data_IF_413348061876
#
_entry.id   IF_413348061876
#
_cell.length_a   1.000
_cell.length_b   1.000
_cell.length_c   1.000
_cell.angle_alpha   90.00
_cell.angle_beta   90.00
_cell.angle_gamma   90.00
#
_symmetry.space_group_name_H-M   'P 1'
#
loop_
_entity.id
_entity.type
_entity.pdbx_description
1 polymer ?
#
# COMPACT_ATOMS: atom_id res chain seq x y z
N UNK A 1 -25.80 -17.03 -9.63
CA UNK A 1 -24.59 -16.79 -8.82
C UNK A 1 -24.57 -15.22 -9.63
N UNK A 2 -24.45 -14.28 -8.44
CA UNK A 2 -23.97 -12.88 -8.68
C UNK A 2 -22.26 -12.99 -9.48
N UNK A 3 -21.58 -12.42 -9.99
CA UNK A 3 -20.48 -11.64 -10.21
C UNK A 3 -20.31 -10.29 -10.52
N UNK A 4 -19.28 -9.54 -9.69
CA UNK A 4 -18.90 -8.56 -9.65
C UNK A 4 -17.68 -8.32 -10.08
N UNK A 5 -17.51 -7.71 -11.21
CA UNK A 5 -16.38 -7.48 -12.60
C UNK A 5 -16.65 -5.97 -13.03
N UNK A 6 -16.08 -5.16 -12.26
CA UNK A 6 -16.43 -3.27 -12.89
C UNK A 6 -15.68 -3.37 -14.00
N UNK A 7 -14.09 -3.78 -14.07
CA UNK A 7 -13.15 -3.44 -14.88
C UNK A 7 -12.79 -4.40 -15.61
N UNK A 8 -13.73 -5.71 -15.55
CA UNK A 8 -13.33 -7.04 -16.12
C UNK A 8 -14.39 -7.48 -17.39
N UNK A 9 -14.50 -8.06 -18.19
CA UNK A 9 -15.20 -8.15 -18.88
C UNK A 9 -15.14 -9.99 -19.18
N UNK A 10 -16.28 -10.86 -18.97
CA UNK A 10 -16.85 -12.28 -19.32
C UNK A 10 -16.93 -13.23 -20.08
N UNK A 11 -15.98 -13.54 -20.93
CA UNK A 11 -16.40 -14.05 -22.42
C UNK A 11 -16.99 -15.30 -22.10
N UNK A 12 -16.88 -16.29 -20.99
CA UNK A 12 -17.37 -17.17 -20.97
C UNK A 12 -17.90 -17.97 -19.80
N UNK A 13 -18.84 -18.49 -19.63
CA UNK A 13 -19.03 -19.18 -18.29
C UNK A 13 -19.47 -20.25 -18.58
N UNK A 14 -19.06 -21.69 -18.03
CA UNK A 14 -19.84 -23.27 -18.59
C UNK A 14 -19.76 -23.47 -17.11
N UNK A 15 -20.93 -24.94 -16.93
CA UNK A 15 -21.23 -25.51 -15.97
C UNK A 15 -20.89 -27.06 -16.50
N UNK A 16 -19.72 -28.00 -16.42
CA UNK A 16 -19.68 -29.43 -16.81
C UNK A 16 -19.65 -29.53 -18.51
N UNK A 17 -19.04 -28.56 -18.50
CA UNK A 17 -18.94 -27.72 -20.46
C UNK A 17 -19.68 -27.54 -21.28
N UNK A 18 -20.94 -27.52 -20.51
CA UNK A 18 -22.34 -26.34 -20.91
C UNK A 18 -22.03 -25.15 -20.86
N UNK A 19 -21.79 -24.14 -21.49
CA UNK A 19 -22.14 -22.52 -21.97
C UNK A 19 -23.28 -22.52 -21.21
N UNK A 20 -23.08 -21.48 -20.30
CA UNK A 20 -24.42 -20.77 -19.40
C UNK A 20 -24.63 -19.44 -20.04
N UNK A 21 -25.53 -18.93 -20.02
CA UNK A 21 -25.53 -17.42 -20.27
C UNK A 21 -25.80 -16.92 -19.46
N UNK A 22 -25.20 -15.23 -20.15
CA UNK A 22 -24.66 -14.17 -18.96
C UNK A 22 -25.50 -12.99 -19.77
N UNK A 23 -25.99 -12.41 -18.54
CA UNK A 23 -26.69 -11.00 -18.74
C UNK A 23 -25.26 -10.17 -17.79
N UNK A 24 -25.26 -9.11 -18.60
CA UNK A 24 -24.14 -7.90 -18.18
C UNK A 24 -25.16 -6.79 -17.54
N UNK A 25 -25.11 -5.96 -16.56
CA UNK A 25 -25.31 -4.52 -16.31
C UNK A 25 -24.71 -4.02 -15.29
N UNK A 26 -23.64 -2.85 -16.08
CA UNK A 26 -22.58 -2.46 -15.24
C UNK A 26 -21.41 -2.73 -14.14
N UNK A 27 -21.18 -3.90 -14.75
CA UNK A 27 -20.33 -4.60 -14.47
C UNK A 27 -20.73 -5.88 -13.40
N UNK A 28 -21.89 -5.91 -13.40
CA UNK A 28 -22.55 -7.41 -12.73
C UNK A 28 -22.84 -8.00 -13.68
N UNK A 29 -22.59 -9.22 -12.81
CA UNK A 29 -22.86 -10.70 -13.79
C UNK A 29 -24.12 -11.39 -13.71
N UNK A 30 -24.90 -12.07 -13.97
CA UNK A 30 -26.13 -13.13 -13.31
C UNK A 30 -25.36 -14.56 -14.09
N UNK A 31 -24.79 -15.37 -13.27
CA UNK A 31 -24.36 -16.53 -14.08
C UNK A 31 -25.61 -17.57 -13.11
N UNK A 32 -27.09 -18.39 -14.42
CA UNK A 32 -27.87 -18.99 -13.14
C UNK A 32 -27.51 -20.46 -13.62
N UNK A 33 -27.40 -20.74 -12.13
CA UNK A 33 -26.59 -22.57 -11.88
C UNK A 33 -28.12 -23.04 -11.23
N UNK A 34 -28.49 -24.07 -11.90
CA UNK A 34 -29.36 -25.35 -11.58
C UNK A 34 -29.70 -25.93 -10.21
N UNK A 35 -31.03 -26.01 -9.85
CA UNK A 35 -30.61 -26.88 -8.35
C UNK A 35 -29.86 -28.06 -8.66
N UNK A 36 -29.94 -28.82 -9.80
CA UNK A 36 -29.80 -30.04 -9.93
C UNK A 36 -27.73 -30.24 -10.04
N UNK A 37 -27.33 -29.01 -10.89
CA UNK A 37 -26.38 -28.76 -10.61
C UNK A 37 -25.33 -28.70 -9.47
N UNK A 38 -26.30 -27.94 -8.40
CA UNK A 38 -25.35 -27.36 -7.08
C UNK A 38 -25.34 -28.79 -5.89
N UNK A 39 -26.73 -29.59 -6.67
CA UNK A 39 -26.64 -30.94 -5.78
C UNK A 39 -25.66 -32.21 -6.30
N UNK A 40 -25.44 -31.98 -7.84
CA UNK A 40 -24.12 -32.50 -8.46
C UNK A 40 -22.61 -32.13 -7.78
N UNK A 41 -23.20 -30.70 -7.45
CA UNK A 41 -21.34 -30.07 -7.49
C UNK A 41 -21.06 -29.99 -8.58
N UNK A 42 -21.12 -29.79 -9.36
CA UNK A 42 -20.84 -29.58 -10.32
C UNK A 42 -19.57 -28.41 -10.28
N UNK A 43 -18.39 -28.14 -11.27
CA UNK A 43 -17.60 -27.20 -11.32
C UNK A 43 -18.18 -26.21 -12.44
N UNK A 44 -18.08 -25.08 -12.20
CA UNK A 44 -18.11 -23.66 -12.55
C UNK A 44 -17.01 -23.25 -13.03
N UNK A 45 -16.41 -22.69 -14.56
CA UNK A 45 -15.59 -22.39 -14.95
C UNK A 45 -15.75 -21.11 -15.54
N UNK A 46 -14.93 -19.37 -15.64
CA UNK A 46 -15.59 -18.21 -15.72
C UNK A 46 -14.29 -18.04 -16.31
N UNK A 47 -14.31 -17.29 -17.60
CA UNK A 47 -13.07 -17.03 -18.11
C UNK A 47 -13.17 -15.34 -18.64
N UNK A 48 -12.52 -14.88 -18.41
CA UNK A 48 -12.47 -13.49 -18.59
C UNK A 48 -10.79 -12.56 -18.90
N UNK A 49 -11.25 -11.42 -18.95
CA UNK A 49 -10.16 -10.50 -19.12
C UNK A 49 -10.67 -9.25 -19.32
N UNK A 50 -9.22 -8.11 -18.68
CA UNK A 50 -9.65 -7.15 -18.60
C UNK A 50 -9.66 -6.30 -19.54
N UNK A 51 -10.95 -5.52 -19.08
CA UNK A 51 -11.79 -3.72 -19.79
C UNK A 51 -10.49 -3.37 -20.81
N UNK A 52 -10.08 -3.23 -22.24
CA UNK A 52 -9.49 -1.75 -23.05
C UNK A 52 -8.07 -2.87 -22.68
N UNK A 53 -7.72 -3.69 -22.26
CA UNK A 53 -6.11 -3.98 -22.57
C UNK A 53 -6.21 -5.47 -23.05
N UNK A 54 -5.62 -5.62 -24.23
CA UNK A 54 -5.17 -6.71 -24.55
C UNK A 54 -3.68 -7.63 -24.37
N UNK A 55 -4.45 -8.96 -24.11
CA UNK A 55 -3.28 -9.71 -24.05
C UNK A 55 -3.32 -10.40 -22.73
N UNK A 56 -3.76 -10.59 -21.85
CA UNK A 56 -4.09 -11.40 -20.80
C UNK A 56 -5.44 -11.93 -20.33
N UNK A 57 -5.81 -13.38 -20.39
CA UNK A 57 -6.83 -13.92 -19.84
C UNK A 57 -7.24 -14.43 -18.66
N UNK A 58 -8.09 -14.33 -17.94
CA UNK A 58 -7.81 -15.28 -16.32
C UNK A 58 -9.00 -16.05 -16.85
N UNK A 59 -8.76 -17.49 -16.01
CA UNK A 59 -9.78 -18.61 -16.14
C UNK A 59 -9.71 -18.86 -14.43
N UNK A 60 -11.29 -18.70 -13.88
CA UNK A 60 -10.99 -19.23 -12.62
C UNK A 60 -12.38 -20.76 -12.30
N UNK A 61 -11.88 -21.77 -11.70
CA UNK A 61 -12.73 -22.63 -11.81
C UNK A 61 -13.27 -22.97 -10.20
N UNK A 62 -14.86 -23.06 -9.86
CA UNK A 62 -14.87 -22.85 -8.73
C UNK A 62 -16.28 -23.87 -8.60
N UNK A 63 -16.58 -24.62 -7.26
CA UNK A 63 -17.61 -25.52 -7.28
C UNK A 63 -19.03 -24.77 -7.60
N UNK A 64 -20.33 -25.20 -7.87
CA UNK A 64 -21.69 -25.02 -8.34
C UNK A 64 -22.38 -24.56 -7.02
N UNK A 65 -21.65 -25.58 -5.92
CA UNK A 65 -22.04 -25.48 -4.38
C UNK A 65 -20.97 -24.83 -3.60
N UNK A 66 -21.67 -23.79 -2.71
CA UNK A 66 -20.71 -23.20 -1.50
C UNK A 66 -20.25 -24.64 -0.94
N UNK A 67 -18.81 -24.64 -0.72
CA UNK A 67 -18.06 -25.48 0.73
C UNK A 67 -18.53 -25.07 1.88
N UNK A 68 -17.72 -25.94 3.01
CA UNK A 68 -18.21 -25.70 4.37
C UNK A 68 -17.65 -24.69 4.98
N UNK A 69 -16.16 -24.75 5.04
CA UNK A 69 -15.75 -23.30 4.70
C UNK A 69 -16.13 -21.76 4.68
N UNK A 70 -16.59 -21.47 3.22
CA UNK A 70 -17.00 -20.67 3.22
C UNK A 70 -18.24 -19.81 3.63
N UNK A 71 -19.37 -21.41 4.21
CA UNK A 71 -20.15 -21.13 5.12
C UNK A 71 -20.01 -20.96 6.19
N UNK A 72 -18.80 -20.41 6.93
CA UNK A 72 -18.32 -20.34 8.11
C UNK A 72 -17.58 -19.16 8.22
N UNK A 73 -16.72 -18.79 7.33
CA UNK A 73 -15.42 -17.67 7.03
C UNK A 73 -16.21 -16.61 6.33
N UNK A 74 -17.98 -16.53 5.58
CA UNK A 74 -18.17 -15.88 4.83
C UNK A 74 -18.08 -15.56 3.17
N UNK A 75 -16.35 -15.70 3.29
CA UNK A 75 -15.91 -15.83 2.21
C UNK A 75 -14.49 -16.82 1.47
N UNK A 76 -13.97 -16.90 0.80
CA UNK A 76 -13.04 -17.88 0.16
C UNK A 76 -11.91 -17.04 -1.05
N UNK A 77 -10.61 -17.23 -1.06
CA UNK A 77 -10.03 -16.69 -2.71
C UNK A 77 -10.63 -17.45 -3.09
N UNK A 78 -10.12 -17.49 -4.35
CA UNK A 78 -9.94 -18.76 -5.52
C UNK A 78 -8.67 -18.46 -6.24
N UNK A 79 -8.16 -19.43 -7.09
CA UNK A 79 -7.01 -19.40 -7.86
C UNK A 79 -7.48 -19.05 -9.29
N UNK A 80 -6.79 -18.23 -9.90
CA UNK A 80 -7.21 -17.76 -10.93
C UNK A 80 -6.02 -18.27 -12.04
N UNK A 81 -5.99 -18.94 -13.24
CA UNK A 81 -4.94 -19.15 -13.85
C UNK A 81 -4.96 -18.28 -15.25
N UNK A 82 -4.07 -17.88 -15.34
CA UNK A 82 -3.85 -16.69 -15.94
C UNK A 82 -2.68 -17.32 -17.87
N UNK A 83 -3.55 -16.96 -18.98
CA UNK A 83 -2.51 -17.19 -20.09
C UNK A 83 -2.61 -16.07 -20.72
N UNK A 84 -1.88 -16.19 -22.36
CA UNK A 84 -1.67 -14.70 -23.02
C UNK A 84 -2.64 -15.37 -24.48
N UNK A 85 -2.86 -14.81 -24.93
CA UNK A 85 -3.72 -14.63 -26.64
C UNK A 85 -3.01 -14.19 -26.87
N UNK A 86 -1.90 -15.22 -27.82
CA UNK A 86 -1.04 -14.66 -28.77
C UNK A 86 -1.72 -15.32 -30.52
N UNK A 87 -2.16 -14.42 -31.45
CA UNK A 87 -2.77 -14.52 -32.63
C UNK A 87 -3.73 -15.88 -32.88
N UNK A 88 -4.42 -16.72 -32.29
CA UNK A 88 -5.46 -17.41 -32.95
C UNK A 88 -4.74 -19.07 -32.02
N UNK A 89 -4.01 -18.72 -31.27
CA UNK A 89 -4.17 -20.28 -30.14
C UNK A 89 -3.90 -19.25 -28.25
N UNK A 90 -5.08 -19.87 -27.84
CA UNK A 90 -5.10 -19.95 -26.57
C UNK A 90 -4.44 -20.91 -25.65
N UNK A 91 -2.98 -20.55 -25.11
CA UNK A 91 -2.35 -21.07 -24.29
C UNK A 91 -2.54 -20.43 -22.48
N UNK A 92 -3.25 -21.17 -21.91
CA UNK A 92 -3.08 -20.89 -20.36
C UNK A 92 -2.29 -22.09 -20.07
N UNK A 93 -1.14 -20.58 -19.57
CA UNK A 93 0.37 -21.73 -18.62
C UNK A 93 0.08 -21.92 -17.49
N UNK A 94 -0.53 -23.21 -17.30
CA UNK A 94 -0.63 -23.52 -15.68
C UNK A 94 1.08 -22.90 -14.97
N UNK A 95 0.78 -22.10 -13.92
CA UNK A 95 1.78 -21.62 -13.35
C UNK A 95 1.76 -23.00 -11.88
N UNK A 96 3.24 -23.18 -12.33
CA UNK A 96 3.49 -24.95 -11.46
C UNK A 96 3.15 -24.65 -10.70
N UNK A 97 2.93 -25.88 -9.83
CA UNK A 97 2.75 -25.79 -8.40
C UNK A 97 4.45 -25.91 -7.74
N UNK A 98 4.94 -25.52 -6.87
CA UNK A 98 5.48 -25.50 -5.68
C UNK A 98 5.03 -24.76 -4.21
N UNK A 99 4.73 -25.09 -3.50
CA UNK A 99 4.12 -24.94 -2.17
C UNK A 99 5.60 -24.46 -0.99
N UNK A 100 6.78 -25.03 -1.43
CA UNK A 100 8.18 -24.83 -1.20
C UNK A 100 9.53 -24.35 -2.31
N UNK A 101 9.52 -22.97 -2.46
CA UNK A 101 10.85 -22.27 -2.57
C UNK A 101 10.78 -20.96 -2.51
N UNK A 102 11.03 -20.76 -0.99
CA UNK A 102 11.70 -19.32 -0.71
C UNK A 102 12.77 -19.41 -0.39
N UNK A 103 13.50 -19.68 -1.17
CA UNK A 103 15.11 -19.56 -1.00
C UNK A 103 15.85 -18.83 -2.28
N UNK A 104 17.04 -17.88 -2.09
CA UNK A 104 17.19 -16.66 -2.69
C UNK A 104 18.09 -17.29 -3.95
N UNK A 105 17.94 -16.39 -5.15
CA UNK A 105 19.06 -16.27 -6.28
C UNK A 105 19.39 -14.85 -6.53
N UNK A 106 20.54 -14.24 -5.62
CA UNK A 106 20.91 -13.01 -6.27
C UNK A 106 21.54 -13.04 -7.77
N UNK A 107 20.98 -12.35 -8.86
CA UNK A 107 22.09 -11.37 -9.67
C UNK A 107 21.10 -11.17 -11.01
N UNK A 108 20.79 -9.82 -11.65
CA UNK A 108 21.26 -9.71 -13.26
C UNK A 108 19.72 -9.30 -13.55
N UNK A 109 20.01 -7.66 -13.83
CA UNK A 109 19.05 -7.49 -14.84
C UNK A 109 17.89 -7.91 -16.21
N UNK A 110 16.92 -7.58 -15.10
CA UNK A 110 15.99 -7.75 -16.60
C UNK A 110 14.49 -7.24 -15.29
N UNK A 111 13.92 -6.63 -15.90
CA UNK A 111 12.98 -6.12 -14.79
C UNK A 111 11.61 -6.97 -15.72
N UNK A 112 10.82 -8.27 -15.48
CA UNK A 112 9.93 -8.75 -16.05
C UNK A 112 8.71 -8.14 -15.52
N UNK A 113 8.08 -7.06 -16.25
CA UNK A 113 6.90 -6.62 -16.20
C UNK A 113 6.07 -7.99 -15.90
N UNK A 114 5.27 -7.89 -14.76
CA UNK A 114 4.61 -8.16 -14.47
C UNK A 114 2.43 -8.09 -14.98
N UNK A 115 2.92 -9.16 -16.38
CA UNK A 115 2.34 -8.53 -17.12
C UNK A 115 0.98 -9.31 -16.93
N UNK A 116 0.04 -8.50 -16.18
CA UNK A 116 -1.73 -9.03 -15.73
C UNK A 116 -2.09 -9.68 -14.95
N UNK A 117 -1.91 -9.87 -13.81
CA UNK A 117 -2.40 -10.51 -12.61
C UNK A 117 -4.24 -10.43 -12.81
N UNK A 118 -4.54 -11.48 -12.17
CA UNK A 118 -6.38 -11.09 -11.86
C UNK A 118 -6.38 -11.77 -10.16
N UNK A 119 -7.26 -10.82 -9.37
CA UNK A 119 -7.81 -11.94 -8.32
C UNK A 119 -9.34 -12.30 -8.28
N UNK A 120 -9.49 -13.42 -7.67
CA UNK A 120 -10.75 -13.88 -7.53
C UNK A 120 -10.91 -14.31 -6.31
N UNK A 121 -12.07 -14.02 -5.44
CA UNK A 121 -13.26 -14.27 -4.46
C UNK A 121 -14.44 -14.93 -4.38
N UNK A 122 -14.78 -15.64 -4.08
CA UNK A 122 -15.65 -16.16 -3.59
C UNK A 122 -16.62 -15.23 -2.12
N UNK A 123 -17.86 -14.99 -2.27
CA UNK A 123 -18.11 -14.61 -0.86
C UNK A 123 -19.81 -14.87 -0.79
N UNK A 124 -19.96 -15.48 0.32
CA UNK A 124 -21.50 -15.70 0.57
C UNK A 124 -21.81 -14.89 1.79
N UNK A 125 -22.62 -14.07 1.61
CA UNK A 125 -23.71 -13.06 2.44
C UNK A 125 -24.82 -13.35 2.11
N UNK A 126 -25.65 -13.04 2.99
CA UNK A 126 -26.88 -13.16 3.44
C UNK A 126 -27.61 -14.24 2.38
N UNK A 127 -27.00 -15.08 2.08
CA UNK A 127 -27.72 -16.16 1.44
C UNK A 127 -27.34 -16.07 -0.34
N UNK A 128 -26.42 -15.08 -0.68
CA UNK A 128 -26.22 -14.35 -1.80
C UNK A 128 -24.75 -14.91 -1.63
N UNK A 129 -24.93 -15.94 -3.03
CA UNK A 129 -23.25 -16.48 -3.23
C UNK A 129 -22.92 -15.54 -4.85
N UNK A 130 -21.78 -14.97 -4.25
CA UNK A 130 -21.24 -13.78 -5.12
C UNK A 130 -19.67 -14.38 -5.48
N UNK A 131 -19.31 -14.80 -6.71
CA UNK A 131 -18.10 -14.35 -7.38
C UNK A 131 -17.52 -12.70 -7.41
N UNK A 132 -16.41 -12.53 -7.21
CA UNK A 132 -15.71 -10.70 -7.19
C UNK A 132 -14.82 -11.12 -8.18
N UNK A 133 -14.28 -10.84 -9.22
CA UNK A 133 -13.10 -10.54 -10.44
C UNK A 133 -12.76 -9.06 -10.14
N UNK A 134 -11.45 -9.13 -10.18
CA UNK A 134 -10.60 -7.98 -10.41
C UNK A 134 -9.30 -7.88 -10.87
N UNK A 135 -8.81 -7.00 -11.69
CA UNK A 135 -7.70 -6.58 -11.76
C UNK A 135 -6.16 -6.96 -10.81
N UNK A 136 -5.79 -7.24 -10.84
CA UNK A 136 -4.26 -6.92 -10.12
C UNK A 136 -3.93 -5.61 -9.80
N UNK A 137 -4.20 -4.95 -9.12
CA UNK A 137 -3.80 -3.59 -8.66
C UNK A 137 -2.46 -3.14 -8.87
N UNK A 138 -1.49 -2.38 -9.55
CA UNK A 138 -0.15 -1.66 -10.18
C UNK A 138 -0.20 -1.07 -8.60
N UNK A 139 -0.20 -1.62 -7.29
CA UNK A 139 0.33 -1.21 -5.91
C UNK A 139 1.13 0.30 -6.35
N UNK A 140 2.30 -0.47 -7.10
CA UNK A 140 3.86 1.10 -7.22
C UNK A 140 2.45 2.05 -8.09
N UNK A 141 1.91 2.04 -8.93
CA UNK A 141 1.75 3.37 -9.52
C UNK A 141 0.24 3.59 -9.26
N UNK A 142 -0.74 3.16 -7.91
CA UNK A 142 -1.84 3.61 -8.15
C UNK A 142 -2.68 4.91 -8.11
N UNK A 143 -1.68 5.69 -8.08
CA UNK A 143 -1.95 7.13 -7.92
C UNK A 143 -1.92 7.63 -9.34
N UNK A 144 -1.41 6.82 -10.21
CA UNK A 144 -1.87 7.25 -12.09
C UNK A 144 -3.34 7.70 -12.22
N UNK A 145 -4.14 6.48 -11.46
CA UNK A 145 -5.68 6.68 -11.76
C UNK A 145 -6.66 7.49 -11.38
N UNK A 146 -5.83 8.48 -10.43
CA UNK A 146 -6.40 9.60 -9.55
C UNK A 146 -6.42 10.92 -10.00
N UNK A 147 -7.45 12.13 -10.16
CA UNK A 147 -7.10 12.79 -11.28
C UNK A 147 -6.14 13.59 -10.28
N UNK A 148 -5.20 14.82 -11.00
CA UNK A 148 -4.43 15.81 -10.78
C UNK A 148 -4.89 16.90 -9.46
N UNK A 149 -6.33 17.21 -9.56
CA UNK A 149 -6.90 18.11 -8.94
C UNK A 149 -7.34 17.86 -7.97
N UNK A 150 -7.42 16.18 -7.56
CA UNK A 150 -8.03 16.15 -6.00
C UNK A 150 -6.68 16.20 -5.27
N UNK A 151 -7.40 16.72 -3.96
CA UNK A 151 -6.64 17.22 -2.69
C UNK A 151 -6.17 15.91 -1.88
N UNK A 152 -4.69 16.00 -1.84
CA UNK A 152 -4.03 14.88 -0.79
C UNK A 152 -4.34 14.06 0.10
N UNK A 153 -5.38 15.49 1.04
CA UNK A 153 -5.76 15.24 2.02
C UNK A 153 -7.07 14.26 2.12
N UNK A 154 -7.88 14.14 0.83
CA UNK A 154 -9.09 13.28 0.39
C UNK A 154 -8.76 11.84 -0.16
N UNK A 155 -7.39 11.97 0.45
CA UNK A 155 -6.97 10.40 0.08
C UNK A 155 -6.72 9.35 0.84
N UNK A 156 -6.98 8.03 1.13
CA UNK A 156 -7.13 7.24 1.95
C UNK A 156 -5.33 6.61 1.61
N UNK A 157 -4.18 6.95 2.47
CA UNK A 157 -2.88 6.56 2.07
C UNK A 157 -1.81 5.17 3.37
N UNK A 158 -2.16 3.90 2.85
CA UNK A 158 -1.02 3.09 3.81
C UNK A 158 -0.16 3.59 4.21
N UNK A 159 0.73 3.71 5.33
CA UNK A 159 1.47 4.07 5.88
C UNK A 159 1.73 3.40 7.35
N UNK A 160 3.29 3.01 7.48
CA UNK A 160 4.11 1.90 8.27
C UNK A 160 4.60 3.09 9.20
N UNK A 161 4.29 2.27 10.75
CA UNK A 161 5.18 2.83 12.10
C UNK A 161 6.55 2.81 11.49
N UNK A 162 7.55 3.37 12.29
CA UNK A 162 8.94 2.91 12.42
C UNK A 162 9.32 2.39 10.89
N UNK A 163 8.90 2.88 9.78
CA UNK A 163 9.13 2.31 8.67
C UNK A 163 10.67 1.47 8.41
N UNK A 164 11.64 2.09 9.17
CA UNK A 164 12.70 1.70 9.15
C UNK A 164 13.64 0.42 10.09
N UNK A 165 12.49 0.38 11.26
CA UNK A 165 12.61 -1.04 12.45
C UNK A 165 13.00 -2.58 11.61
N UNK A 166 13.80 -2.43 11.49
CA UNK A 166 13.90 -3.80 10.94
C UNK A 166 14.79 -4.47 11.86
N UNK A 167 15.13 -3.93 12.79
CA UNK A 167 15.83 -4.83 14.11
C UNK A 167 15.84 -4.55 15.34
N UNK A 168 15.76 -5.19 16.45
CA UNK A 168 15.77 -4.96 17.55
C UNK A 168 14.10 -5.68 18.40
N UNK A 169 14.01 -7.12 17.48
CA UNK A 169 13.08 -7.76 18.01
C UNK A 169 13.28 -8.45 19.75
N UNK A 170 12.57 -8.29 20.47
CA UNK A 170 10.99 -8.27 20.45
C UNK A 170 10.29 -7.10 20.41
N UNK A 171 11.23 -6.11 20.78
CA UNK A 171 10.72 -4.57 21.17
C UNK A 171 10.56 -3.61 20.27
N UNK A 172 11.72 -3.40 19.62
CA UNK A 172 12.05 -2.64 18.64
C UNK A 172 11.98 -2.98 17.20
N UNK A 173 11.28 -3.92 16.79
CA UNK A 173 11.55 -4.09 15.35
C UNK A 173 9.88 -4.22 14.99
N UNK A 174 9.38 -3.21 14.19
CA UNK A 174 8.47 -3.03 13.55
C UNK A 174 8.05 -3.64 12.06
N UNK A 175 9.07 -3.58 11.58
CA UNK A 175 9.41 -4.12 9.99
C UNK A 175 9.92 -5.25 9.62
N UNK A 176 9.78 -6.17 8.67
CA UNK A 176 10.86 -7.31 8.80
C UNK A 176 12.13 -7.22 7.48
N UNK A 177 12.52 -7.80 7.06
CA UNK A 177 14.06 -7.46 6.51
C UNK A 177 13.09 -7.93 4.75
N UNK A 178 12.16 -8.61 4.61
CA UNK A 178 11.40 -8.85 3.31
C UNK A 178 10.70 -7.66 3.17
N UNK A 179 10.10 -6.62 3.90
CA UNK A 179 9.96 -5.38 4.11
C UNK A 179 10.69 -4.21 3.59
N UNK A 180 11.48 -4.26 3.23
CA UNK A 180 12.26 -3.01 2.81
C UNK A 180 11.74 -1.73 2.47
N UNK A 181 12.32 -0.53 2.09
CA UNK A 181 11.55 0.84 2.03
C UNK A 181 11.38 0.41 0.81
N UNK A 182 11.38 0.25 -0.01
CA UNK A 182 11.60 -0.07 -1.80
C UNK A 182 10.22 -1.23 -1.54
N UNK A 183 10.08 -2.34 -1.04
CA UNK A 183 9.05 -3.52 -0.97
C UNK A 183 8.03 -2.24 -0.52
N UNK A 184 7.82 -1.43 0.67
CA UNK A 184 6.57 -0.76 0.97
C UNK A 184 6.48 0.12 0.25
N UNK A 185 6.55 0.98 -0.46
CA UNK A 185 6.48 1.51 -1.48
C UNK A 185 5.95 0.95 -2.64
N UNK A 186 6.31 -0.28 -2.96
CA UNK A 186 6.02 -1.39 -3.97
C UNK A 186 4.59 -1.97 -4.04
N UNK A 187 4.37 -2.16 -2.76
CA UNK A 187 3.36 -2.49 -1.96
C UNK A 187 2.43 -1.66 -1.84
N UNK A 188 2.45 -0.62 -1.92
CA UNK A 188 1.66 0.90 -1.82
C UNK A 188 1.90 1.94 -0.55
N UNK A 189 2.44 1.51 0.21
CA UNK A 189 2.69 2.89 1.26
C UNK A 189 3.34 3.92 1.05
N UNK A 190 2.34 5.21 1.17
CA UNK A 190 2.90 6.37 1.08
C UNK A 190 2.98 7.44 2.19
N UNK A 191 3.21 6.77 3.44
CA UNK A 191 3.19 7.44 4.40
C UNK A 191 4.67 6.34 5.25
N UNK A 192 5.59 7.18 5.72
CA UNK A 192 6.49 6.56 6.20
C UNK A 192 6.77 7.48 7.34
N UNK A 193 6.71 6.49 8.80
CA UNK A 193 7.24 7.18 9.79
C UNK A 193 8.66 6.77 10.01
N UNK A 194 10.09 7.80 10.09
CA UNK A 194 11.28 7.52 10.16
C UNK A 194 11.62 8.72 11.31
N UNK A 195 12.64 7.57 11.84
CA UNK A 195 13.02 8.31 13.47
C UNK A 195 14.87 7.90 13.27
N UNK A 196 15.08 9.53 13.55
CA UNK A 196 16.56 9.82 13.37
C UNK A 196 17.48 9.89 14.45
N UNK A 197 18.17 9.72 15.07
CA UNK A 197 19.32 10.71 15.94
C UNK A 197 20.73 10.79 15.11
N UNK A 198 21.24 11.69 15.53
CA UNK A 198 22.80 12.38 15.58
C UNK A 198 23.66 11.55 16.09
N UNK A 199 24.28 10.84 15.83
CA UNK A 199 25.36 9.79 16.05
C UNK A 199 26.86 10.37 15.29
N UNK A 200 27.61 10.16 15.63
CA UNK A 200 29.27 11.01 14.84
C UNK A 200 29.12 11.73 13.89
N UNK A 201 28.03 12.88 14.41
CA UNK A 201 27.85 13.95 13.04
C UNK A 201 26.80 13.25 12.21
N UNK A 202 26.23 12.04 12.55
CA UNK A 202 25.40 11.69 11.08
C UNK A 202 23.99 11.50 11.57
N UNK A 203 23.10 11.48 10.84
CA UNK A 203 21.44 11.48 11.01
C UNK A 203 21.30 9.52 10.58
N UNK A 204 20.93 8.74 11.91
CA UNK A 204 20.83 7.39 11.56
C UNK A 204 19.53 7.41 12.19
N UNK A 205 19.20 5.94 11.73
CA UNK A 205 17.86 5.26 11.89
C UNK A 205 17.69 4.66 13.25
N UNK A 206 17.16 5.25 13.79
CA UNK A 206 16.57 4.63 15.23
C UNK A 206 15.62 4.75 15.93
N UNK A 207 14.97 3.34 16.50
CA UNK A 207 13.97 2.84 17.63
C UNK A 207 14.25 2.83 19.26
N UNK A 208 14.06 3.36 19.49
CA UNK A 208 14.21 3.69 20.99
C UNK A 208 16.04 3.46 21.30
N UNK A 209 16.09 2.82 21.65
CA UNK A 209 17.77 3.08 21.85
C UNK A 209 18.83 2.18 21.02
N UNK A 210 17.57 1.45 20.00
CA UNK A 210 18.05 0.48 19.32
C UNK A 210 18.20 0.67 17.55
N UNK A 211 19.79 1.00 17.30
CA UNK A 211 20.56 1.42 15.58
C UNK A 211 19.59 0.45 14.41
N UNK A 212 18.92 1.25 13.61
CA UNK A 212 18.47 0.36 12.72
C UNK A 212 19.24 0.28 11.28
N UNK A 213 20.46 0.45 11.71
CA UNK A 213 21.89 0.26 10.81
C UNK A 213 21.71 0.72 9.20
N UNK A 214 20.92 2.03 9.48
CA UNK A 214 20.53 2.94 8.25
C UNK A 214 20.81 4.30 8.55
N UNK A 215 20.96 5.44 7.24
CA UNK A 215 21.06 6.46 7.81
C UNK A 215 20.22 6.97 6.72
N UNK A 216 20.00 8.60 6.87
CA UNK A 216 19.56 9.43 6.14
C UNK A 216 19.64 9.07 4.69
N UNK A 217 20.92 9.86 4.39
CA UNK A 217 21.14 9.84 2.88
C UNK A 217 20.79 8.79 1.93
N UNK A 218 21.08 7.37 2.56
CA UNK A 218 20.68 6.03 2.17
C UNK A 218 18.73 5.90 1.95
N UNK A 219 18.35 6.16 3.05
CA UNK A 219 16.95 6.10 2.48
C UNK A 219 16.08 7.56 1.21
N UNK A 220 16.75 8.49 1.65
CA UNK A 220 16.78 9.66 0.38
C UNK A 220 16.61 9.36 -1.00
N UNK A 221 17.92 8.34 -1.36
CA UNK A 221 18.23 7.92 -2.25
C UNK A 221 17.35 6.69 -2.72
N UNK A 222 16.78 5.93 -2.16
CA UNK A 222 16.02 4.63 -2.33
C UNK A 222 14.69 5.54 -2.83
N UNK A 223 14.30 6.66 -1.96
CA UNK A 223 12.52 7.85 -2.37
C UNK A 223 13.18 8.24 -3.44
N UNK A 224 14.14 8.62 -3.98
CA UNK A 224 14.28 9.61 -5.19
C UNK A 224 14.39 8.79 -6.04
N UNK A 225 14.97 7.47 -6.03
CA UNK A 225 14.35 6.01 -7.62
C UNK A 225 13.50 5.92 -7.41
N UNK A 226 12.61 5.64 -6.07
CA UNK A 226 11.43 5.24 -6.75
C UNK A 226 10.99 6.43 -7.13
N UNK A 227 10.82 7.86 -6.67
CA UNK A 227 9.91 9.06 -7.13
C UNK A 227 10.52 9.10 -8.98
N UNK A 228 11.83 8.46 -9.23
CA UNK A 228 11.98 8.64 -10.47
C UNK A 228 11.33 7.61 -11.21
N UNK A 229 11.19 6.37 -10.48
CA UNK A 229 10.62 5.12 -11.33
C UNK A 229 9.31 5.55 -11.56
N UNK A 230 8.12 5.64 -10.90
CA UNK A 230 6.75 5.97 -10.47
C UNK A 230 6.63 7.83 -10.56
N UNK A 231 6.78 8.58 -11.53
CA UNK A 231 6.60 9.69 -11.44
C UNK A 231 5.14 9.97 -11.51
N UNK A 232 4.32 9.41 -11.47
CA UNK A 232 2.71 9.24 -11.06
C UNK A 232 2.59 9.47 -9.58
N UNK A 233 3.84 8.43 -8.70
CA UNK A 233 3.52 8.87 -7.43
C UNK A 233 3.61 10.20 -6.43
N UNK A 234 3.39 10.13 -5.36
CA UNK A 234 3.61 11.20 -4.08
C UNK A 234 4.15 10.30 -2.73
N UNK A 235 4.73 10.60 -2.06
CA UNK A 235 4.83 10.14 -0.31
C UNK A 235 4.94 11.08 0.43
N UNK A 236 4.28 10.77 1.41
CA UNK A 236 4.78 11.28 3.08
C UNK A 236 6.03 11.01 3.77
N UNK A 237 6.66 11.69 4.31
CA UNK A 237 8.29 11.24 4.75
C UNK A 237 7.98 12.12 6.22
N UNK A 238 7.84 11.49 7.37
CA UNK A 238 7.08 12.10 8.62
C UNK A 238 8.99 11.71 9.18
N UNK A 239 9.20 12.84 9.49
CA UNK A 239 10.97 13.08 10.30
C UNK A 239 10.35 13.26 12.15
N UNK A 240 10.96 11.87 12.85
CA UNK A 240 11.34 12.54 14.02
C UNK A 240 12.61 12.39 14.92
N UNK A 241 12.97 13.13 15.93
CA UNK A 241 14.34 13.27 16.75
C UNK A 241 13.66 11.84 17.84
N UNK A 242 14.31 10.96 17.62
CA UNK A 242 13.87 9.01 18.35
C UNK A 242 13.71 9.34 20.18
N UNK A 243 13.85 10.07 20.19
CA UNK A 243 14.75 10.63 22.06
C UNK A 243 15.54 11.61 22.81
N UNK A 244 15.33 11.93 23.66
CA UNK A 244 16.32 12.46 24.10
C UNK A 244 17.22 11.76 24.73
N UNK A 245 18.64 12.51 24.81
CA UNK A 245 19.12 13.50 24.63
C UNK A 245 18.93 14.27 23.52
N UNK A 246 18.19 15.32 23.10
CA UNK A 246 17.86 15.90 21.78
C UNK A 246 19.43 16.68 21.18
N UNK A 247 19.31 16.45 19.90
CA UNK A 247 20.48 17.15 19.36
C UNK A 247 20.40 18.92 19.17
N UNK A 248 21.24 19.73 19.52
CA UNK A 248 20.58 21.04 19.27
C UNK A 248 20.62 21.54 18.08
N UNK A 249 21.58 20.73 16.81
CA UNK A 249 22.05 21.18 15.54
C UNK A 249 20.58 19.84 15.10
N UNK A 250 19.93 19.18 15.23
CA UNK A 250 19.26 18.19 14.79
C UNK A 250 18.33 19.05 13.01
N UNK A 251 17.86 20.10 13.43
CA UNK A 251 17.28 20.56 12.61
C UNK A 251 17.82 21.01 11.01
N UNK A 252 18.73 21.40 11.34
CA UNK A 252 20.24 22.20 10.50
C UNK A 252 20.57 21.25 9.69
N UNK A 253 21.10 19.87 10.44
CA UNK A 253 21.63 18.74 9.69
C UNK A 253 20.34 17.88 8.81
N UNK A 254 19.25 18.27 9.29
CA UNK A 254 18.25 17.58 8.42
C UNK A 254 17.88 18.58 7.23
N UNK A 255 17.77 19.67 7.05
CA UNK A 255 17.87 20.33 6.43
C UNK A 255 19.22 20.37 5.09
N UNK A 256 20.34 20.36 5.77
CA UNK A 256 21.41 20.29 4.85
C UNK A 256 21.18 18.75 3.72
N UNK A 257 20.30 17.46 4.66
CA UNK A 257 20.58 16.48 3.97
C UNK A 257 20.01 16.46 3.09
N UNK A 258 18.41 17.46 2.95
CA UNK A 258 17.16 17.93 2.06
C UNK A 258 18.19 18.88 0.94
N UNK A 259 18.69 19.70 1.26
CA UNK A 259 18.95 21.14 0.49
C UNK A 259 19.42 20.88 -0.87
N UNK A 260 20.31 19.98 -0.90
CA UNK A 260 20.93 19.29 -2.87
C UNK A 260 19.50 18.83 -3.62
N UNK A 261 18.56 18.45 -2.86
CA UNK A 261 17.28 18.01 -3.70
C UNK A 261 15.99 18.27 -3.12
N UNK A 262 15.55 19.72 -2.51
CA UNK A 262 14.22 20.24 -2.43
C UNK A 262 13.46 20.84 -3.63
N UNK A 263 14.30 21.33 -4.56
CA UNK A 263 13.65 21.78 -5.92
C UNK A 263 13.33 20.70 -6.67
N UNK A 264 14.18 19.80 -6.51
CA UNK A 264 13.39 18.40 -7.35
C UNK A 264 12.67 17.65 -6.77
N UNK A 265 12.62 17.24 -5.63
CA UNK A 265 11.64 16.05 -4.99
C UNK A 265 11.12 16.31 -3.38
N UNK A 266 11.22 17.83 -2.82
CA UNK A 266 10.09 17.81 -1.91
C UNK A 266 9.26 18.93 -2.46
N UNK A 267 8.29 18.44 -1.57
CA UNK A 267 7.20 20.04 -1.20
C UNK A 267 7.67 20.29 0.31
N UNK A 268 7.60 21.56 0.82
CA UNK A 268 8.11 21.99 2.17
C UNK A 268 6.91 22.93 1.89
N UNK A 269 6.05 23.03 1.93
CA UNK A 269 4.99 24.79 2.43
C UNK A 269 4.02 24.11 3.35
N UNK A 270 3.67 24.27 4.29
CA UNK A 270 2.66 23.94 5.28
C UNK A 270 1.51 24.06 5.05
N UNK A 271 1.36 23.07 4.65
CA UNK A 271 -0.47 23.23 3.64
C UNK A 271 -0.38 21.90 3.02
N UNK A 272 -1.67 21.70 2.79
CA UNK A 272 -2.41 20.21 1.84
C UNK A 272 -2.45 20.44 0.42
N UNK A 273 -1.43 19.80 -0.54
CA UNK A 273 -1.54 20.20 -1.77
C UNK A 273 -2.61 19.28 -2.72
N UNK A 274 -2.61 19.62 -4.01
CA UNK A 274 -3.22 19.12 -4.79
C UNK A 274 -2.20 17.72 -5.04
N UNK A 275 -3.00 16.77 -5.41
CA UNK A 275 -2.52 15.37 -5.98
C UNK A 275 -0.79 15.96 -7.20
N UNK A 276 -1.55 16.79 -8.06
CA UNK A 276 -0.84 16.83 -9.24
C UNK A 276 0.52 17.76 -8.93
N UNK A 277 0.56 18.72 -7.73
CA UNK A 277 1.40 19.50 -7.23
C UNK A 277 2.39 18.62 -6.99
N UNK A 278 2.30 17.54 -6.38
CA UNK A 278 3.37 16.59 -5.58
C UNK A 278 3.96 15.31 -6.13
N UNK A 279 3.14 15.15 -7.63
CA UNK A 279 3.36 14.20 -8.66
C UNK A 279 5.46 14.07 -8.55
N UNK A 280 6.23 12.55 -8.45
CA UNK A 280 7.17 12.69 -9.08
C UNK A 280 8.15 13.39 -7.96
N UNK A 281 7.52 14.21 -6.14
CA UNK A 281 7.82 14.59 -4.91
C UNK A 281 7.30 13.82 -3.96
N UNK A 282 8.43 13.91 -3.22
CA UNK A 282 8.01 13.71 -1.56
C UNK A 282 7.37 14.97 -0.68
N UNK A 283 6.50 14.96 0.40
CA UNK A 283 5.86 15.73 0.87
C UNK A 283 6.50 15.80 2.20
N UNK A 284 7.12 16.59 3.03
CA UNK A 284 7.87 16.82 4.03
C UNK A 284 6.92 16.70 5.78
N UNK A 285 6.91 15.78 6.51
CA UNK A 285 6.21 15.88 7.90
C UNK A 285 7.25 16.17 8.87
N UNK A 286 7.12 17.26 9.63
CA UNK A 286 8.20 17.00 11.26
C UNK A 286 7.86 17.27 12.52
N UNK A 287 8.03 16.72 13.06
CA UNK A 287 8.28 16.66 14.31
C UNK A 287 9.45 16.73 15.39
N UNK A 288 9.74 17.42 14.89
CA UNK A 288 11.05 17.69 15.78
C UNK A 288 11.14 19.46 15.64
N UNK A 289 11.56 20.03 16.92
CA UNK A 289 11.86 21.46 17.00
C UNK A 289 13.00 22.16 16.17
N UNK A 290 12.66 23.16 15.78
CA UNK A 290 14.16 24.35 15.09
C UNK A 290 14.97 24.39 16.53
N UNK A 291 16.46 24.48 15.89
CA UNK A 291 17.82 24.64 16.10
C UNK A 291 17.45 26.20 17.02
N UNK A 292 17.45 25.93 18.73
CA UNK A 292 17.40 27.36 19.56
C UNK A 292 18.77 28.27 19.14
N UNK A 293 19.88 28.02 18.58
CA UNK A 293 20.48 28.82 18.03
C UNK A 293 20.32 29.66 16.78
N UNK A 294 19.63 30.64 16.48
CA UNK A 294 19.51 31.20 14.84
C UNK A 294 21.19 31.40 14.46
N UNK A 295 20.93 30.35 13.65
CA UNK A 295 22.02 30.98 12.28
C UNK A 295 21.26 30.59 10.48
N UNK A 296 22.06 31.41 9.81
CA UNK A 296 21.80 31.60 8.76
C UNK A 296 21.62 29.79 8.16
N UNK A 297 20.70 29.54 7.73
CA UNK A 297 19.92 28.39 7.01
C UNK A 297 18.41 28.16 7.43
N UNK A 298 17.57 29.25 7.60
CA UNK A 298 16.38 29.38 8.05
C UNK A 298 15.08 28.31 7.25
N UNK A 299 14.55 27.44 6.98
CA UNK A 299 13.60 26.74 6.02
C UNK A 299 13.19 27.64 5.30
N UNK A 300 13.55 28.00 3.93
CA UNK A 300 13.07 29.06 3.35
C UNK A 300 11.42 28.87 3.13
N UNK A 301 10.48 28.07 2.77
CA UNK A 301 9.21 27.95 2.54
C UNK A 301 8.66 27.01 3.89
N UNK A 302 9.25 27.08 4.85
CA UNK A 302 8.87 26.11 6.34
C UNK A 302 9.47 24.47 5.91
N UNK A 303 8.93 23.77 6.89
CA UNK A 303 9.46 22.17 7.46
C UNK A 303 8.84 21.21 6.65
N UNK A 304 8.11 21.55 5.85
CA UNK A 304 6.79 20.84 5.46
C UNK A 304 5.52 20.77 6.26
N UNK A 305 4.81 20.01 6.81
CA UNK A 305 3.68 19.90 7.71
C UNK A 305 4.70 19.71 9.03
N UNK A 306 4.11 20.89 9.39
CA UNK A 306 4.66 20.79 11.02
C UNK A 306 3.74 20.91 12.41
N UNK A 307 2.89 19.68 12.66
CA UNK A 307 2.02 19.77 13.84
C UNK A 307 2.77 20.69 14.90
N UNK A 308 1.67 21.75 15.33
CA UNK A 308 1.99 22.82 16.47
C UNK A 308 1.70 22.43 18.07
N UNK A 309 1.38 20.80 18.00
CA UNK A 309 1.14 19.92 19.01
C UNK A 309 1.22 18.48 18.55
N UNK A 310 1.92 17.73 19.36
CA UNK A 310 1.98 16.01 19.97
C UNK A 310 1.85 15.65 21.15
N UNK A 311 0.64 15.65 21.68
CA UNK A 311 0.67 15.26 22.83
C UNK A 311 1.28 13.69 23.23
N UNK A 312 1.41 13.32 24.14
CA UNK A 312 1.93 11.86 24.39
C UNK A 312 0.95 10.84 24.83
N UNK A 313 0.71 9.98 23.74
CA UNK A 313 0.09 8.69 23.47
C UNK A 313 -1.58 9.37 24.28
N UNK A 314 -1.97 10.41 23.37
CA UNK A 314 -3.60 11.06 24.31
C UNK A 314 -4.60 9.86 23.60
N UNK A 315 -5.28 9.54 24.65
CA UNK A 315 -6.26 8.63 23.88
C UNK A 315 -7.31 8.74 22.95
N UNK A 316 -7.65 9.91 23.09
CA UNK A 316 -8.99 10.99 22.22
C UNK A 316 -8.72 10.95 20.85
N UNK A 317 -7.32 11.26 20.85
CA UNK A 317 -6.61 11.68 20.09
C UNK A 317 -6.33 13.36 20.25
N UNK A 318 -6.21 14.22 19.04
CA UNK A 318 -6.11 15.70 19.18
C UNK A 318 -5.65 16.30 18.08
N UNK A 319 -6.28 17.47 17.77
CA UNK A 319 -6.37 18.45 16.53
C UNK A 319 -4.94 19.37 16.28
N UNK A 320 -5.25 19.67 15.13
CA UNK A 320 -3.92 20.87 14.32
C UNK A 320 -4.35 21.45 13.68
N UNK A 321 -4.20 22.89 13.09
CA UNK A 321 -3.75 23.22 11.89
C UNK A 321 -2.68 22.76 11.11
N UNK A 322 -2.98 22.96 9.79
CA UNK A 322 -2.33 22.72 8.87
C UNK A 322 -2.25 23.80 7.83
N UNK A 323 -2.10 25.34 7.96
CA UNK A 323 -2.36 26.45 7.05
C UNK A 323 -3.62 26.47 6.76
N UNK A 324 -4.65 26.66 7.48
CA UNK A 324 -5.93 26.63 7.36
C UNK A 324 -6.63 25.41 7.34
N UNK A 325 -6.31 24.29 7.55
CA UNK A 325 -6.57 23.00 7.16
C UNK A 325 -6.66 21.90 9.01
N UNK A 326 -7.82 21.77 9.28
CA UNK A 326 -7.28 21.44 10.61
C UNK A 326 -7.54 19.73 9.90
N UNK A 327 -6.39 19.26 11.04
CA UNK A 327 -5.84 17.80 10.70
C UNK A 327 -6.80 17.38 12.04
N UNK A 328 -6.69 16.02 11.76
CA UNK A 328 -6.76 15.41 13.04
C UNK A 328 -6.13 13.67 13.20
N UNK A 329 -5.69 13.91 14.40
CA UNK A 329 -4.51 12.83 15.04
C UNK A 329 -4.97 11.66 16.02
N UNK A 330 -4.95 10.47 15.79
CA UNK A 330 -4.81 9.22 16.78
C UNK A 330 -3.64 8.40 16.82
N UNK A 331 -2.88 9.24 17.63
CA UNK A 331 -1.34 8.44 18.53
C UNK A 331 -1.57 7.57 19.70
N UNK A 332 -2.53 7.52 20.02
CA UNK A 332 -2.69 6.51 21.26
C UNK A 332 -1.67 5.04 21.23
N UNK A 333 -0.62 5.08 21.61
CA UNK A 333 0.45 4.05 21.48
C UNK A 333 0.50 2.86 22.71
N UNK A 334 0.30 3.93 23.64
CA UNK A 334 0.81 3.29 25.09
C UNK A 334 -0.59 2.51 25.11
N UNK A 335 -0.90 1.06 25.06
CA UNK A 335 -2.03 0.61 25.12
C UNK A 335 -1.01 -1.03 25.91
N UNK A 336 -1.53 -0.17 27.42
CA UNK A 336 -0.58 -1.31 28.53
C UNK A 336 -1.09 -2.52 28.34
N UNK A 337 -2.06 -3.21 28.18
CA UNK A 337 -3.43 -4.27 27.96
C UNK A 337 -4.09 -4.90 27.09
N UNK A 338 -3.82 -5.67 27.24
CA UNK A 338 -4.57 -6.62 26.29
C UNK A 338 -6.37 -6.19 26.27
N UNK A 339 -6.81 -6.14 27.48
CA UNK A 339 -8.21 -5.47 27.64
C UNK A 339 -8.49 -4.05 26.70
N UNK A 340 -7.10 -3.67 27.07
CA UNK A 340 -7.46 -2.25 25.82
C UNK A 340 -7.56 -2.18 24.61
N UNK A 341 -6.98 -3.30 24.42
CA UNK A 341 -6.85 -3.66 22.38
C UNK A 341 -8.51 -3.08 22.05
N UNK A 342 -9.38 -3.79 22.11
CA UNK A 342 -11.16 -3.34 21.99
C UNK A 342 -10.66 -1.99 21.85
N UNK A 343 -10.47 -0.82 22.63
CA UNK A 343 -10.60 0.25 23.18
C UNK A 343 -9.95 1.07 22.13
N UNK A 344 -8.75 0.67 21.73
CA UNK A 344 -7.60 1.35 20.90
C UNK A 344 -8.39 1.03 19.55
N UNK A 345 -9.04 -0.01 19.01
CA UNK A 345 -9.72 -0.25 17.53
C UNK A 345 -10.99 0.63 17.40
N UNK A 346 -11.96 1.14 18.68
CA UNK A 346 -13.02 2.01 18.64
C UNK A 346 -12.13 3.26 18.78
N UNK A 347 -11.59 3.84 19.35
CA UNK A 347 -11.07 5.29 18.96
C UNK A 347 -9.90 5.79 17.91
#
# INVERSE_FOLDING_TARGET
>A
MEVIAPHISIHSASISSQQSSLSEENGRYIIPISQASRRAKDSLVVRFSSKGKDGSVGEVALRTAPGKSLKKNGWERLRVDCGYSSKGTEKIRAAHLDRRSRRASSNGGGVEETKGGYHAYRLLKGGRDILMLFDEPNTADFMSLIPDETPLGLLTLAGTHESCALYGYPISQCQQSSTTIEQQLLDGVRFLDVRLRVVDDQLLMYHGPRSQRSSLPALLSVLHDFLTAHPTETLILCLKEESPPFHPSFSARVYSAFEPYIEKFWFLQERIPKLGEVRGKGMLMTRFDRDKEEGEGQWPAGMGVHPSTWPDSKKEGFEWDCGGTRVRTQDWYRVHTFLSIPEKFAT
#
